data_IF_084174942939
#
_entry.id   IF_084174942939
#
_cell.length_a   1.000
_cell.length_b   1.000
_cell.length_c   1.000
_cell.angle_alpha   90.00
_cell.angle_beta   90.00
_cell.angle_gamma   90.00
#
_symmetry.space_group_name_H-M   'P 1'
#
loop_
_entity.id
_entity.type
_entity.pdbx_description
1 polymer ?
#
# COMPACT_ATOMS: atom_id res chain seq x y z
N UNK A 1 -6.77 15.45 15.72
CA UNK A 1 -6.54 15.32 14.55
C UNK A 1 -8.22 15.11 13.89
N UNK A 2 -8.88 15.56 12.81
CA UNK A 2 -10.24 15.42 12.42
C UNK A 2 -10.53 14.24 11.93
N UNK A 3 -11.21 13.27 11.61
CA UNK A 3 -11.48 12.32 10.55
C UNK A 3 -10.96 12.53 9.02
N UNK A 4 -10.52 11.60 8.88
CA UNK A 4 -9.42 11.75 7.25
C UNK A 4 -11.10 10.97 6.32
N UNK A 5 -10.46 11.24 5.23
CA UNK A 5 -11.54 10.08 3.98
C UNK A 5 -10.85 9.81 3.24
N UNK A 6 -10.67 8.38 2.90
CA UNK A 6 -9.41 7.34 2.12
C UNK A 6 -10.02 7.18 1.04
N UNK A 7 -9.34 7.18 -0.14
CA UNK A 7 -9.70 6.78 -1.49
C UNK A 7 -9.08 5.31 -1.68
N UNK A 8 -9.68 4.10 -2.04
CA UNK A 8 -8.78 3.16 -2.94
C UNK A 8 -8.98 2.62 -4.03
N UNK A 9 -8.28 3.16 -5.30
CA UNK A 9 -8.80 3.39 -6.61
C UNK A 9 -8.35 2.09 -7.17
N UNK A 10 -9.38 0.52 -7.11
CA UNK A 10 -9.04 -0.27 -8.05
C UNK A 10 -9.22 -0.34 -9.26
N UNK A 11 -7.79 -0.18 -10.00
CA UNK A 11 -7.42 0.61 -11.26
C UNK A 11 -7.11 -1.18 -12.03
N UNK A 12 -7.24 -0.60 -13.43
CA UNK A 12 -6.75 -1.38 -14.70
C UNK A 12 -5.75 -0.64 -15.21
N UNK A 13 -4.96 -0.55 -14.99
CA UNK A 13 -3.51 -0.27 -15.89
C UNK A 13 -3.02 -0.65 -17.31
N UNK A 14 -2.72 -0.33 -18.21
CA UNK A 14 -2.02 -0.82 -19.08
C UNK A 14 -0.67 -1.10 -19.06
N UNK A 15 0.10 -1.98 -19.34
CA UNK A 15 1.53 -2.77 -18.94
C UNK A 15 2.20 -2.01 -20.43
N UNK A 16 3.11 -0.94 -20.05
CA UNK A 16 3.75 -0.27 -20.91
C UNK A 16 4.22 1.20 -20.98
N UNK A 17 2.62 1.41 -20.67
CA UNK A 17 1.74 2.82 -21.34
C UNK A 17 1.12 4.08 -20.37
N UNK A 18 2.83 4.09 -19.46
CA UNK A 18 2.80 5.50 -18.81
C UNK A 18 2.64 5.96 -18.44
N UNK A 19 2.24 7.16 -20.35
CA UNK A 19 1.75 8.04 -20.17
C UNK A 19 0.20 8.40 -20.01
N UNK A 20 -0.67 7.18 -20.32
CA UNK A 20 -2.18 6.64 -20.72
C UNK A 20 -2.53 6.46 -19.41
N UNK A 21 -1.55 5.66 -18.45
CA UNK A 21 -1.42 5.05 -17.23
C UNK A 21 -1.20 6.44 -15.89
N UNK A 22 -0.78 7.23 -16.05
CA UNK A 22 -0.40 9.09 -15.65
C UNK A 22 -1.68 9.80 -15.90
N UNK A 23 -1.99 9.92 -17.07
CA UNK A 23 -3.49 10.53 -17.10
C UNK A 23 -4.36 10.02 -16.49
N UNK A 24 -4.85 8.81 -16.73
CA UNK A 24 -5.96 8.21 -15.76
C UNK A 24 -5.85 8.33 -14.16
N UNK A 25 -4.63 7.52 -14.02
CA UNK A 25 -4.13 7.82 -12.34
C UNK A 25 -4.47 9.66 -11.73
N UNK A 26 -4.28 10.66 -12.45
CA UNK A 26 -4.52 11.89 -12.55
C UNK A 26 -6.39 12.45 -12.35
N UNK A 27 -6.82 11.72 -13.27
CA UNK A 27 -8.02 11.50 -13.70
C UNK A 27 -8.98 10.96 -12.32
N UNK A 28 -8.77 9.62 -11.70
CA UNK A 28 -9.04 8.99 -10.60
C UNK A 28 -8.79 9.71 -9.19
N UNK A 29 -7.50 10.72 -9.32
CA UNK A 29 -7.60 11.19 -7.96
C UNK A 29 -8.12 12.22 -7.81
N UNK A 30 -7.97 13.69 -9.38
CA UNK A 30 -9.32 14.57 -9.37
C UNK A 30 -10.71 14.07 -8.31
N UNK A 31 -11.04 13.43 -9.07
CA UNK A 31 -12.53 12.74 -8.96
C UNK A 31 -12.73 12.00 -7.51
N UNK A 32 -11.68 11.72 -6.85
CA UNK A 32 -11.48 11.12 -5.83
C UNK A 32 -11.03 12.36 -4.63
N UNK A 33 -10.42 13.24 -5.12
CA UNK A 33 -10.41 14.22 -4.51
C UNK A 33 -11.63 15.58 -4.00
N UNK A 34 -12.55 15.32 -5.18
CA UNK A 34 -13.96 16.13 -5.48
C UNK A 34 -14.82 15.41 -4.42
N UNK A 35 -14.60 14.09 -4.43
CA UNK A 35 -15.68 13.46 -3.48
C UNK A 35 -14.98 13.63 -2.02
N UNK A 36 -13.96 14.34 -1.70
CA UNK A 36 -13.47 14.59 -0.46
C UNK A 36 -12.25 14.05 0.07
N UNK A 37 -11.80 12.93 -0.78
CA UNK A 37 -10.57 12.28 -0.38
C UNK A 37 -9.53 12.73 -0.01
N UNK A 38 -8.62 12.65 1.02
CA UNK A 38 -7.73 13.34 1.55
C UNK A 38 -6.38 12.52 1.36
N UNK A 39 -6.62 11.36 1.39
CA UNK A 39 -6.02 9.83 0.79
C UNK A 39 -6.45 9.32 -0.06
N UNK A 40 -5.72 8.99 -1.42
CA UNK A 40 -6.00 8.05 -2.58
C UNK A 40 -4.55 7.63 -2.78
N UNK A 41 -5.12 5.72 -2.56
CA UNK A 41 -4.26 4.94 -2.53
C UNK A 41 -4.65 4.08 -4.13
N UNK A 42 -3.69 4.04 -4.67
CA UNK A 42 -3.23 2.78 -6.10
C UNK A 42 -3.10 1.71 -5.97
N UNK A 43 -2.86 0.64 -7.07
CA UNK A 43 -2.58 -0.63 -6.65
C UNK A 43 -0.81 -0.66 -6.95
N UNK A 44 -0.09 -1.82 -6.79
CA UNK A 44 0.96 -1.94 -7.04
C UNK A 44 1.21 -2.56 -8.40
N UNK A 45 2.49 -1.45 -8.93
CA UNK A 45 2.72 -0.99 -10.32
C UNK A 45 1.63 -0.83 -11.25
N UNK A 46 0.64 0.56 -10.63
CA UNK A 46 -0.43 0.80 -11.19
C UNK A 46 0.15 2.37 -12.52
N UNK A 47 1.41 2.25 -12.14
CA UNK A 47 1.77 3.57 -13.42
C UNK A 47 2.25 2.18 -14.41
N UNK A 48 2.87 1.09 -14.22
CA UNK A 48 3.87 0.80 -15.53
C UNK A 48 3.70 -0.54 -16.01
N UNK A 49 2.45 -1.45 -15.15
CA UNK A 49 2.14 -2.63 -15.48
C UNK A 49 2.58 -3.26 -14.53
N UNK A 50 2.58 -5.34 -14.11
CA UNK A 50 3.08 -5.63 -13.73
C UNK A 50 3.45 -7.62 -14.50
N UNK A 51 3.28 -7.62 -15.62
CA UNK A 51 3.37 -9.29 -15.91
C UNK A 51 4.09 -8.92 -17.30
N UNK A 52 5.91 -8.47 -17.25
CA UNK A 52 6.41 -7.95 -17.53
C UNK A 52 7.85 -9.50 -18.10
N UNK A 53 7.72 -9.97 -18.95
CA UNK A 53 8.79 -11.24 -19.92
C UNK A 53 10.33 -10.97 -19.39
N UNK A 54 10.91 -9.89 -20.04
CA UNK A 54 12.10 -9.46 -19.60
C UNK A 54 12.44 -7.93 -19.17
N UNK A 55 13.50 -8.12 -18.47
CA UNK A 55 14.17 -6.54 -17.79
C UNK A 55 14.19 -5.94 -18.66
N UNK A 56 14.88 -5.89 -19.72
CA UNK A 56 14.78 -4.45 -20.72
C UNK A 56 13.48 -4.11 -20.72
N UNK A 57 12.44 -5.05 -21.19
CA UNK A 57 10.98 -4.46 -21.18
C UNK A 57 10.55 -3.91 -20.03
N UNK A 58 10.82 -4.36 -18.89
CA UNK A 58 10.75 -3.72 -17.39
C UNK A 58 11.33 -2.19 -17.09
N UNK A 59 12.46 -2.35 -17.49
CA UNK A 59 13.11 -0.91 -17.47
C UNK A 59 13.15 0.18 -18.81
N UNK A 60 12.38 -0.30 -19.89
CA UNK A 60 11.48 0.85 -20.52
C UNK A 60 10.10 1.15 -19.82
N UNK A 61 10.00 0.74 -19.22
CA UNK A 61 8.55 0.64 -18.20
C UNK A 61 8.81 1.36 -17.23
N UNK A 62 9.95 1.86 -16.42
CA UNK A 62 10.26 2.34 -15.63
C UNK A 62 10.81 3.93 -15.61
N UNK A 63 10.64 4.43 -14.32
CA UNK A 63 10.55 5.93 -14.31
C UNK A 63 11.78 6.44 -12.95
N UNK A 64 12.87 7.28 -13.19
CA UNK A 64 13.05 7.46 -11.91
C UNK A 64 12.24 8.55 -10.68
N UNK A 65 12.31 8.22 -9.45
CA UNK A 65 11.64 8.98 -8.44
C UNK A 65 12.82 10.16 -7.35
N UNK A 66 12.78 11.13 -7.78
CA UNK A 66 11.24 11.84 -8.35
C UNK A 66 11.68 11.80 -10.30
N UNK A 67 10.56 11.66 -10.76
CA UNK A 67 10.42 11.43 -12.56
C UNK A 67 9.23 12.02 -13.06
N UNK A 68 9.00 12.09 -14.46
CA UNK A 68 7.99 12.77 -14.90
C UNK A 68 6.29 12.07 -14.12
N UNK A 69 6.14 11.45 -14.11
CA UNK A 69 4.83 10.71 -13.42
C UNK A 69 4.94 11.13 -12.10
N UNK A 70 5.44 11.15 -11.44
CA UNK A 70 5.63 11.72 -9.69
C UNK A 70 5.63 12.76 -9.48
N UNK A 71 6.31 14.01 -10.43
CA UNK A 71 5.90 15.23 -10.56
C UNK A 71 4.73 15.89 -10.81
N UNK A 72 4.13 15.07 -12.21
CA UNK A 72 2.64 15.22 -12.31
C UNK A 72 1.65 15.06 -11.13
N UNK A 73 1.82 13.58 -10.46
CA UNK A 73 1.02 13.48 -9.16
C UNK A 73 1.07 14.72 -7.99
N UNK A 74 2.44 15.06 -7.96
CA UNK A 74 2.80 15.80 -6.88
C UNK A 74 2.16 17.42 -7.09
N UNK A 75 2.15 17.58 -8.33
CA UNK A 75 1.36 18.93 -8.88
C UNK A 75 -0.14 18.85 -8.59
N UNK A 76 -0.80 17.62 -8.71
CA UNK A 76 -2.12 17.46 -8.26
C UNK A 76 -2.56 17.68 -6.71
N UNK A 77 -1.34 16.75 -6.12
CA UNK A 77 -1.36 16.79 -4.66
C UNK A 77 -1.28 18.58 -4.27
N UNK A 78 -0.75 19.06 -4.42
CA UNK A 78 -0.23 20.74 -4.27
C UNK A 78 -1.48 21.08 -4.94
N UNK A 79 -2.07 20.94 -5.95
CA UNK A 79 -3.52 21.82 -6.32
C UNK A 79 -4.91 21.48 -5.29
N UNK A 80 -4.91 19.99 -5.19
CA UNK A 80 -6.35 19.50 -4.00
C UNK A 80 -5.61 19.00 -2.61
N UNK A 81 -4.50 19.62 -2.11
CA UNK A 81 -4.10 19.66 -1.21
C UNK A 81 -4.41 18.47 -0.40
N UNK A 82 -3.86 17.34 -1.30
CA UNK A 82 -4.20 15.77 -0.95
C UNK A 82 -2.92 15.03 -0.51
N UNK A 83 -2.86 13.79 -0.65
CA UNK A 83 -2.00 13.20 -0.62
C UNK A 83 -2.52 11.66 -1.32
N UNK A 84 -1.22 11.07 -2.19
CA UNK A 84 -1.80 9.89 -3.29
C UNK A 84 -0.46 9.16 -2.85
N UNK A 85 -0.89 7.67 -2.66
CA UNK A 85 0.19 6.26 -2.62
C UNK A 85 -0.21 5.45 -3.96
N UNK A 86 0.95 5.24 -4.56
CA UNK A 86 0.96 4.77 -5.75
C UNK A 86 1.76 3.15 -6.17
N UNK A 87 1.50 2.52 -6.90
CA UNK A 87 2.73 1.25 -7.54
C UNK A 87 3.69 1.95 -8.48
N UNK A 88 4.53 1.63 -8.68
CA UNK A 88 5.67 2.16 -10.46
C UNK A 88 6.62 0.73 -10.47
N UNK A 89 7.26 0.80 -11.26
CA UNK A 89 8.61 0.22 -11.74
C UNK A 89 9.35 1.64 -11.53
N UNK A 90 10.35 1.55 -10.29
CA UNK A 90 11.43 2.60 -10.60
C UNK A 90 12.51 2.31 -10.79
N UNK A 91 13.21 3.58 -12.12
CA UNK A 91 14.90 2.66 -12.29
C UNK A 91 15.44 3.41 -11.62
N UNK A 92 16.58 3.33 -11.02
CA UNK A 92 17.85 3.84 -10.15
C UNK A 92 19.13 2.61 -11.16
N UNK A 93 19.61 4.13 -11.02
CA UNK A 93 20.57 3.08 -12.10
C UNK A 93 20.77 2.15 -12.69
N UNK A 94 21.62 0.49 -13.15
CA UNK A 94 21.16 -0.43 -13.56
C UNK A 94 19.74 -1.06 -12.98
N UNK A 95 19.12 -0.70 -11.67
CA UNK A 95 18.31 -1.47 -10.71
C UNK A 95 17.41 -1.01 -11.22
N UNK A 96 16.03 -1.78 -11.62
CA UNK A 96 14.60 -1.72 -11.86
C UNK A 96 14.01 -2.08 -10.05
N UNK A 97 13.24 -1.64 -9.28
CA UNK A 97 12.45 -1.78 -8.14
C UNK A 97 11.19 -1.53 -8.57
N UNK A 98 10.32 -2.96 -7.84
CA UNK A 98 8.59 -2.56 -7.49
C UNK A 98 8.28 -1.70 -6.38
N UNK A 99 8.08 -0.22 -6.26
CA UNK A 99 8.65 0.41 -5.56
C UNK A 99 6.29 1.11 -5.70
N UNK A 100 6.50 1.86 -4.30
CA UNK A 100 5.07 2.79 -4.02
C UNK A 100 5.80 3.96 -2.82
N UNK A 101 5.20 4.74 -3.86
CA UNK A 101 5.50 6.21 -3.72
C UNK A 101 4.62 6.84 -3.50
N UNK A 102 4.64 7.77 -1.95
CA UNK A 102 3.91 8.85 -1.60
C UNK A 102 4.56 10.56 -1.63
N UNK A 103 3.56 10.41 -2.23
CA UNK A 103 3.37 12.26 -2.82
C UNK A 103 2.71 12.90 -2.38
N UNK A 104 2.72 14.16 -1.86
CA UNK A 104 1.51 14.54 -1.05
C UNK A 104 2.24 16.78 -1.55
N UNK A 105 1.45 17.08 -1.17
CA UNK A 105 1.49 19.29 -1.24
C UNK A 105 2.89 19.25 -1.24
N UNK A 106 3.99 18.78 -0.91
CA UNK A 106 5.16 19.08 -0.62
C UNK A 106 5.81 18.23 -1.76
N UNK A 107 5.87 17.16 -2.64
CA UNK A 107 6.37 16.62 -3.63
C UNK A 107 6.36 15.64 -3.41
N UNK A 108 7.11 14.52 -3.82
CA UNK A 108 7.61 13.08 -3.27
C UNK A 108 8.06 13.43 -1.83
N UNK A 109 7.26 12.56 -0.71
CA UNK A 109 7.52 12.37 0.71
C UNK A 109 8.55 11.30 1.00
N UNK A 110 7.72 10.22 0.21
CA UNK A 110 8.74 8.49 0.36
C UNK A 110 8.05 8.16 -0.67
N UNK A 111 9.61 6.91 -0.39
CA UNK A 111 9.42 5.89 -1.47
C UNK A 111 9.78 4.22 -0.60
N UNK A 112 8.98 3.44 -1.02
CA UNK A 112 9.41 2.08 -0.11
C UNK A 112 9.92 1.19 -1.51
N UNK A 113 10.42 0.57 -1.96
CA UNK A 113 10.99 -1.03 -2.33
C UNK A 113 10.41 -1.56 -1.97
N UNK A 114 9.95 -2.27 -2.83
CA UNK A 114 9.38 -4.03 -2.25
C UNK A 114 10.59 -5.02 -1.67
N UNK A 115 10.95 -5.85 -0.74
CA UNK A 115 11.60 -6.13 0.05
C UNK A 115 11.41 -7.78 -0.22
N UNK A 116 10.37 -8.25 -0.28
CA UNK A 116 9.97 -9.74 -0.73
C UNK A 116 9.27 -9.74 -2.06
N UNK A 117 10.03 -10.35 -2.68
CA UNK A 117 10.10 -10.78 -4.32
C UNK A 117 9.48 -12.32 -4.53
N UNK A 118 8.09 -12.70 -4.89
CA UNK A 118 7.51 -13.42 -5.14
C UNK A 118 8.49 -13.89 -6.59
N UNK A 119 8.27 -15.05 -7.06
CA UNK A 119 8.63 -15.64 -8.18
C UNK A 119 7.46 -15.20 -9.64
N UNK A 120 6.78 -14.27 -9.52
CA UNK A 120 5.77 -13.78 -10.15
C UNK A 120 6.02 -12.24 -10.93
N UNK A 121 5.30 -12.22 -12.22
CA UNK A 121 5.44 -11.12 -12.93
C UNK A 121 6.70 -9.73 -13.11
N UNK A 122 6.88 -9.48 -12.65
CA UNK A 122 7.80 -8.41 -12.69
C UNK A 122 9.01 -8.44 -11.54
N UNK A 123 8.29 -8.98 -10.45
CA UNK A 123 9.09 -9.60 -8.87
C UNK A 123 10.34 -10.07 -9.25
N UNK A 124 10.31 -11.13 -10.41
CA UNK A 124 11.14 -12.40 -10.60
C UNK A 124 12.22 -11.61 -11.26
N UNK A 125 12.32 -10.37 -11.82
CA UNK A 125 13.46 -9.23 -12.51
C UNK A 125 14.06 -8.28 -11.74
N UNK A 126 12.83 -8.03 -10.68
CA UNK A 126 13.23 -6.74 -9.77
C UNK A 126 14.69 -6.76 -9.18
N UNK A 127 14.67 -6.00 -8.47
CA UNK A 127 16.19 -5.79 -7.23
C UNK A 127 15.31 -5.65 -6.05
N UNK A 128 15.44 -6.46 -5.56
CA UNK A 128 15.01 -6.31 -3.73
C UNK A 128 15.09 -4.92 -3.12
N UNK A 129 14.31 -4.73 -2.33
CA UNK A 129 14.48 -3.18 -1.44
C UNK A 129 15.62 -3.75 -0.60
N UNK A 130 16.41 -2.97 0.34
CA UNK A 130 17.15 -3.43 1.69
C UNK A 130 16.98 -2.13 2.64
N UNK A 131 16.57 -1.04 2.11
CA UNK A 131 16.65 0.14 3.12
C UNK A 131 15.71 -0.52 4.45
N UNK A 132 15.73 0.35 5.45
CA UNK A 132 14.99 -0.03 6.99
C UNK A 132 13.43 0.46 6.81
N UNK A 133 12.71 -0.48 7.43
CA UNK A 133 11.58 0.07 7.19
C UNK A 133 11.22 1.47 8.21
N UNK A 134 10.74 2.19 6.93
CA UNK A 134 9.99 3.86 7.48
C UNK A 134 8.72 4.37 7.76
N UNK A 135 8.56 4.77 8.74
CA UNK A 135 6.90 5.41 8.63
C UNK A 135 6.87 6.87 8.24
N UNK A 136 6.29 7.36 7.28
CA UNK A 136 6.14 9.05 6.97
C UNK A 136 5.23 9.65 7.52
N UNK A 137 5.58 10.37 8.25
CA UNK A 137 4.56 11.42 8.86
C UNK A 137 3.84 12.61 7.95
N UNK A 138 2.65 12.19 8.23
CA UNK A 138 2.13 13.61 7.23
C UNK A 138 0.75 14.23 8.53
N UNK A 139 0.02 14.75 8.01
CA UNK A 139 -1.26 15.81 8.63
C UNK A 139 -2.37 14.50 9.28
N UNK A 140 -2.37 13.30 7.59
CA UNK A 140 -3.43 12.48 7.63
C UNK A 140 -2.93 11.31 8.80
N UNK A 141 -1.64 11.43 9.48
CA UNK A 141 -1.52 10.44 10.34
C UNK A 141 0.11 9.80 9.72
N UNK A 142 0.42 9.00 10.57
CA UNK A 142 1.49 7.94 10.50
C UNK A 142 1.38 6.75 9.01
N UNK A 143 2.05 6.77 7.93
CA UNK A 143 1.71 6.22 6.85
C UNK A 143 2.79 5.00 6.87
N UNK A 144 2.54 4.00 7.11
CA UNK A 144 3.52 2.70 6.70
C UNK A 144 3.36 2.35 5.26
N UNK A 145 4.00 1.89 4.47
CA UNK A 145 4.05 1.60 2.92
C UNK A 145 4.66 -0.25 2.92
N UNK A 146 3.92 -1.33 2.19
CA UNK A 146 4.48 -2.12 1.77
C UNK A 146 3.77 -2.65 0.63
N UNK A 147 4.37 -3.70 -0.13
CA UNK A 147 3.78 -4.26 -1.24
C UNK A 147 3.05 -5.42 -1.30
N UNK A 148 2.05 -5.57 -1.71
CA UNK A 148 1.33 -7.18 -1.91
C UNK A 148 2.10 -8.16 -1.11
N UNK A 149 2.74 -8.82 -1.94
CA UNK A 149 3.45 -10.08 -0.94
C UNK A 149 4.16 -9.99 0.66
N UNK A 150 4.52 -8.68 0.49
CA UNK A 150 5.00 -8.62 2.12
C UNK A 150 4.03 -8.30 3.27
N UNK A 151 3.17 -8.33 2.46
CA UNK A 151 1.83 -8.55 4.03
C UNK A 151 1.73 -10.22 4.27
N UNK A 152 2.30 -11.33 3.52
CA UNK A 152 2.33 -12.97 4.19
C UNK A 152 3.11 -12.64 4.97
N UNK A 153 4.59 -11.81 5.37
CA UNK A 153 5.52 -11.90 6.62
C UNK A 153 4.73 -11.35 7.65
N UNK A 154 4.52 -11.59 8.55
CA UNK A 154 4.17 -10.78 9.79
C UNK A 154 5.03 -9.47 10.44
N UNK A 155 6.09 -9.89 9.73
CA UNK A 155 7.60 -8.81 10.66
C UNK A 155 7.63 -7.47 9.98
N UNK A 156 7.60 -7.27 8.92
CA UNK A 156 7.11 -5.91 8.20
C UNK A 156 6.15 -5.40 8.95
N UNK A 157 4.94 -6.09 8.67
CA UNK A 157 3.69 -5.00 9.48
C UNK A 157 3.69 -5.08 10.90
N UNK A 158 4.55 -5.89 11.39
CA UNK A 158 4.57 -5.58 12.87
C UNK A 158 5.78 -4.36 13.43
N UNK A 159 7.15 -4.51 12.37
CA UNK A 159 8.51 -3.21 12.52
C UNK A 159 7.36 -2.17 12.09
N UNK A 160 6.35 -1.61 11.16
CA UNK A 160 5.85 -0.32 11.43
C UNK A 160 5.05 -0.12 12.44
N UNK A 161 4.10 -1.33 12.79
CA UNK A 161 3.57 -1.06 14.15
C UNK A 161 4.25 -0.33 15.39
N UNK A 162 5.44 -0.99 15.53
CA UNK A 162 6.59 -0.69 16.62
C UNK A 162 6.95 0.60 16.07
N UNK A 163 7.17 0.89 15.50
CA UNK A 163 7.62 2.35 14.20
C UNK A 163 6.37 3.78 14.66
N UNK A 164 5.62 3.38 15.07
CA UNK A 164 4.11 3.56 15.01
C UNK A 164 3.03 3.96 13.83
N UNK A 165 3.48 3.51 13.04
CA UNK A 165 1.98 3.87 11.73
C UNK A 165 0.62 3.19 12.41
N UNK A 166 0.15 4.74 12.30
CA UNK A 166 -1.92 4.47 12.73
C UNK A 166 -2.42 3.86 11.08
N UNK A 167 -1.81 4.21 9.84
CA UNK A 167 -2.44 3.05 8.49
C UNK A 167 -0.86 2.21 7.72
N UNK A 168 -1.35 0.80 7.41
CA UNK A 168 -0.19 0.35 6.62
C UNK A 168 -1.28 0.53 5.38
N UNK A 169 -0.46 0.98 4.45
CA UNK A 169 -1.10 1.39 2.49
C UNK A 169 -0.21 0.35 2.01
N UNK A 170 -1.19 -0.44 1.20
CA UNK A 170 -0.97 -1.66 0.40
C UNK A 170 -0.92 -1.72 -0.61
N UNK A 171 -0.45 -1.18 -1.76
CA UNK A 171 -0.48 -1.24 -2.96
C UNK A 171 -0.45 -2.65 -3.33
N UNK A 172 -1.31 -3.23 -4.18
CA UNK A 172 -1.34 -5.14 -4.41
C UNK A 172 -1.49 -5.19 -6.09
N UNK A 173 -1.01 -6.38 -6.40
CA UNK A 173 -1.95 -6.75 -7.30
C UNK A 173 -2.30 -8.52 -6.63
N UNK A 174 -2.91 -9.04 -6.45
CA UNK A 174 -3.23 -10.29 -5.75
C UNK A 174 -4.14 -11.00 -7.32
N UNK A 175 -3.10 -11.62 -7.80
CA UNK A 175 -3.95 -12.51 -8.82
C UNK A 175 -5.18 -13.82 -8.28
N UNK A 176 -5.71 -14.32 -9.33
CA UNK A 176 -6.56 -16.02 -8.45
C UNK A 176 -5.71 -16.26 -8.38
N UNK A 177 -6.56 -16.63 -7.26
CA UNK A 177 -5.60 -17.98 -5.97
C UNK A 177 -5.42 -17.05 -5.13
N UNK A 178 -5.18 -15.89 -4.95
CA UNK A 178 -4.69 -14.99 -3.95
C UNK A 178 -5.68 -14.93 -2.70
N UNK A 179 -6.92 -15.17 -2.71
CA UNK A 179 -7.98 -14.96 -2.17
C UNK A 179 -7.60 -14.87 -0.52
N UNK A 180 -6.92 -15.67 0.13
CA UNK A 180 -6.33 -15.72 1.69
C UNK A 180 -5.97 -14.53 1.84
N UNK A 181 -5.18 -13.45 0.80
CA UNK A 181 -4.50 -12.31 1.65
C UNK A 181 -5.73 -11.21 1.77
N UNK A 182 -6.44 -10.83 0.78
CA UNK A 182 -7.82 -9.75 1.06
C UNK A 182 -8.65 -10.11 2.38
N UNK A 183 -8.96 -11.78 2.60
CA UNK A 183 -9.94 -12.37 3.00
C UNK A 183 -9.75 -11.95 4.58
N UNK A 184 -8.51 -12.84 5.18
CA UNK A 184 -7.64 -13.03 6.02
C UNK A 184 -6.79 -12.77 6.63
N UNK A 185 -5.34 -12.49 5.86
CA UNK A 185 -4.04 -11.83 6.08
C UNK A 185 -3.56 -10.47 6.21
N UNK A 186 -5.26 -9.50 5.46
CA UNK A 186 -5.31 -8.36 5.85
C UNK A 186 -5.99 -7.93 6.78
N UNK A 187 -7.15 -8.36 7.21
CA UNK A 187 -7.37 -8.54 8.54
C UNK A 187 -6.78 -8.60 9.47
N UNK A 188 -5.93 -9.57 9.97
CA UNK A 188 -5.19 -10.16 10.54
C UNK A 188 -4.19 -9.15 10.90
N UNK A 189 -3.46 -8.50 10.13
CA UNK A 189 -2.48 -7.41 10.02
C UNK A 189 -3.23 -6.21 11.02
N UNK A 190 -4.54 -5.45 10.78
CA UNK A 190 -4.92 -4.48 11.57
C UNK A 190 -5.20 -5.13 12.76
N UNK A 191 -5.60 -6.17 13.11
CA UNK A 191 -6.05 -6.80 14.06
C UNK A 191 -4.66 -7.09 14.83
N UNK A 192 -3.76 -7.79 14.46
CA UNK A 192 -2.54 -7.97 15.42
C UNK A 192 -1.50 -6.78 15.87
N UNK A 193 -1.43 -6.06 14.70
CA UNK A 193 -0.48 -4.04 14.89
C UNK A 193 -2.16 -3.07 16.02
N UNK A 194 -2.72 -3.31 15.59
CA UNK A 194 -3.31 -2.01 15.72
C UNK A 194 -3.18 -0.72 14.91
N UNK A 195 -3.87 -1.29 13.83
CA UNK A 195 -3.62 0.03 12.45
C UNK A 195 -4.62 -0.25 11.66
N UNK A 196 -5.28 0.92 10.95
CA UNK A 196 -5.55 0.75 9.75
C UNK A 196 -4.75 0.12 8.71
N UNK A 197 -5.39 -0.66 7.45
CA UNK A 197 -4.89 -1.31 6.34
C UNK A 197 -6.01 -0.82 5.56
N UNK A 198 -5.34 -0.48 4.34
CA UNK A 198 -6.13 0.00 3.18
C UNK A 198 -4.87 -0.62 1.81
N UNK A 199 -5.28 -1.72 1.56
CA UNK A 199 -4.93 -2.44 1.01
C UNK A 199 -6.00 -2.16 -0.41
N UNK A 200 -5.46 -1.77 -1.75
CA UNK A 200 -5.61 -1.74 -2.98
C UNK A 200 -5.06 -2.61 -4.16
N UNK A 201 -6.00 -3.88 -4.58
CA UNK A 201 -5.46 -4.12 -5.13
C UNK A 201 -5.77 -3.53 -7.25
N UNK A 202 -5.35 -4.08 -7.73
CA UNK A 202 -5.83 -4.26 -9.43
C UNK A 202 -6.73 -4.73 -9.85
N UNK A 203 -7.25 -4.29 -10.83
CA UNK A 203 -8.51 -4.73 -11.59
C UNK A 203 -7.93 -5.68 -12.62
N UNK A 204 -8.78 -6.25 -13.87
CA UNK A 204 -8.89 -6.31 -15.45
C UNK A 204 -7.42 -8.26 -15.68
N UNK A 205 -7.32 -7.83 -16.80
CA UNK A 205 -6.07 -9.59 -16.94
C UNK A 205 -5.00 -8.53 -17.32
N UNK A 206 -3.68 -9.36 -17.44
CA UNK A 206 -3.00 -8.65 -17.85
C UNK A 206 -2.10 -9.69 -18.47
N UNK A 207 -1.65 -10.33 -19.49
CA UNK A 207 -0.72 -11.28 -20.14
C UNK A 207 -1.09 -12.63 -19.75
N UNK A 208 -3.05 -12.89 -20.02
CA UNK A 208 -3.26 -14.36 -19.20
C UNK A 208 -3.18 -14.42 -17.48
N UNK A 209 -2.92 -13.39 -16.89
CA UNK A 209 -2.92 -13.16 -15.60
C UNK A 209 -4.19 -11.77 -15.37
N UNK A 210 -5.30 -12.92 -14.31
CA UNK A 210 -5.98 -12.19 -13.91
C UNK A 210 -6.33 -11.69 -12.43
N UNK A 211 -6.81 -10.33 -12.36
CA UNK A 211 -6.95 -9.75 -10.83
C UNK A 211 -8.33 -9.98 -10.06
N UNK A 212 -7.79 -10.39 -8.64
CA UNK A 212 -9.12 -10.42 -8.25
C UNK A 212 -9.73 -9.38 -7.48
N UNK A 213 -9.36 -8.37 -7.73
CA UNK A 213 -9.79 -7.17 -7.12
C UNK A 213 -9.99 -6.92 -5.20
N UNK A 214 -11.21 -7.02 -4.60
CA UNK A 214 -10.96 -6.92 -3.52
C UNK A 214 -10.28 -5.96 -2.63
N UNK A 215 -10.20 -4.97 -3.04
CA UNK A 215 -10.07 -3.71 -2.55
C UNK A 215 -10.52 -3.57 -1.45
N UNK A 216 -9.66 -3.20 -0.25
CA UNK A 216 -10.30 -2.91 0.80
C UNK A 216 -9.46 -1.75 1.69
N UNK A 217 -10.44 -1.30 2.92
CA UNK A 217 -10.18 -0.48 4.15
C UNK A 217 -10.91 -0.98 5.50
N UNK A 218 -9.85 -1.29 6.00
CA UNK A 218 -9.86 -2.41 7.26
C UNK A 218 -9.56 -1.53 8.80
N UNK A 219 -10.23 -1.68 9.70
CA UNK A 219 -10.12 -0.98 10.95
C UNK A 219 -9.43 -1.51 12.10
N UNK A 220 -8.77 -1.03 12.92
CA UNK A 220 -7.90 -1.83 14.12
C UNK A 220 -8.62 -2.83 14.79
N UNK A 221 -9.84 -3.00 14.50
CA UNK A 221 -10.77 -4.16 15.29
C UNK A 221 -11.03 -5.48 13.98
N UNK A 222 -10.18 -5.15 12.70
CA UNK A 222 -10.70 -6.25 11.87
C UNK A 222 -11.95 -6.36 11.20
N UNK A 223 -12.42 -5.35 11.46
CA UNK A 223 -13.70 -5.06 10.83
C UNK A 223 -13.58 -4.04 9.17
N UNK A 224 -14.10 -4.77 7.98
CA UNK A 224 -14.13 -3.55 6.95
C UNK A 224 -14.62 -2.90 6.80
N UNK A 225 -14.31 -1.04 6.51
CA UNK A 225 -14.92 -0.19 6.66
C UNK A 225 -15.58 -0.32 5.38
N UNK A 226 -14.46 -0.77 4.19
CA UNK A 226 -15.04 -0.41 2.38
C UNK A 226 -14.62 -1.85 2.28
N UNK A 227 -14.75 -2.40 1.16
CA UNK A 227 -14.65 -3.45 0.50
C UNK A 227 -14.95 -3.49 -1.23
N UNK A 228 -14.58 -3.43 -2.25
CA UNK A 228 -14.70 -3.34 -3.59
C UNK A 228 -15.66 -4.34 -3.57
N UNK A 229 -16.75 -4.09 -4.37
CA UNK A 229 -17.64 -5.19 -5.14
C UNK A 229 -17.60 -5.82 -5.92
N UNK A 230 -16.78 -5.55 -7.32
CA UNK A 230 -16.30 -5.90 -8.52
C UNK A 230 -15.37 -6.76 -8.61
N UNK A 231 -14.94 -6.77 -10.05
CA UNK A 231 -13.55 -7.72 -9.94
C UNK A 231 -12.85 -6.37 -11.18
N UNK A 232 -13.80 -5.30 -11.16
CA UNK A 232 -13.18 -4.07 -12.58
C UNK A 232 -13.12 -3.11 -11.91
N UNK A 233 -13.08 -1.92 -12.58
CA UNK A 233 -12.35 -1.01 -12.20
C UNK A 233 -13.48 -0.44 -10.82
N UNK A 234 -13.11 -0.02 -9.80
CA UNK A 234 -14.24 0.42 -8.69
C UNK A 234 -12.89 1.90 -7.88
N UNK A 235 -13.89 2.59 -7.37
CA UNK A 235 -13.26 3.48 -6.00
C UNK A 235 -14.24 3.03 -5.05
N UNK A 236 -13.10 2.68 -3.50
CA UNK A 236 -14.19 2.72 -2.49
C UNK A 236 -13.81 3.87 -1.33
N UNK A 237 -14.17 4.08 -0.78
CA UNK A 237 -14.16 4.93 0.34
C UNK A 237 -14.46 5.24 1.75
N UNK A 238 -14.01 5.21 2.74
CA UNK A 238 -13.30 5.43 4.26
C UNK A 238 -13.62 6.02 4.43
N UNK A 239 -14.13 6.69 5.95
CA UNK A 239 -13.83 7.94 6.69
C UNK A 239 -14.05 7.20 7.99
N UNK A 240 -12.57 7.52 8.46
CA UNK A 240 -12.10 7.30 10.26
C UNK A 240 -11.24 8.12 11.17
N UNK A 241 -10.96 7.99 12.04
CA UNK A 241 -10.42 9.01 12.69
C UNK A 241 -8.65 7.76 12.88
N UNK A 242 -7.61 8.51 12.02
CA UNK A 242 -6.12 7.71 12.37
C UNK A 242 -5.80 7.07 13.68
N UNK A 243 -6.17 8.17 14.75
CA UNK A 243 -5.80 8.44 15.96
C UNK A 243 -5.75 7.33 16.85
N UNK A 244 -7.39 6.37 16.66
CA UNK A 244 -7.68 4.88 17.06
C UNK A 244 -7.19 4.40 17.15
N UNK A 245 -5.71 3.78 15.79
CA UNK A 245 -5.16 3.33 15.60
C UNK A 245 -3.69 3.66 16.83
N UNK A 246 -3.95 4.31 17.63
CA UNK A 246 -3.05 4.29 18.51
C UNK A 246 -3.41 3.96 20.06
N UNK A 247 -4.69 3.64 20.05
CA UNK A 247 -5.13 3.03 21.05
C UNK A 247 -4.13 1.15 21.07
N UNK A 248 -3.26 1.20 21.25
CA UNK A 248 -2.92 -0.30 21.51
C UNK A 248 -3.68 -1.09 22.90
N UNK A 249 -3.59 -0.56 23.71
CA UNK A 249 -4.25 -1.67 24.68
C UNK A 249 -5.73 -1.44 24.69
N UNK A 250 -6.42 -2.75 24.64
CA UNK A 250 -7.86 -2.62 24.54
C UNK A 250 -8.02 -3.08 26.19
N UNK A 251 -8.90 -1.65 26.40
CA UNK A 251 -10.14 -2.49 28.15
C UNK A 251 -11.32 -2.66 28.12
N UNK A 252 -11.45 -4.30 27.61
CA UNK A 252 -12.63 -4.72 27.35
C UNK A 252 -13.61 -4.65 28.72
N UNK A 253 -13.21 -4.79 29.94
CA UNK A 253 -13.26 -4.40 31.22
C UNK A 253 -11.63 -3.87 32.08
N UNK A 254 -12.10 -2.50 32.22
CA UNK A 254 -11.10 -1.94 32.72
C UNK A 254 -10.53 -2.78 34.55
N UNK A 255 -8.98 -3.13 34.39
CA UNK A 255 -8.54 -3.86 35.39
C UNK A 255 -9.04 -5.09 35.39
N UNK A 256 -9.86 -5.90 35.08
CA UNK A 256 -10.38 -7.37 34.69
C UNK A 256 -9.80 -8.01 33.29
N UNK A 257 -10.10 -7.13 31.91
CA UNK A 257 -9.74 -7.65 30.82
C UNK A 257 -9.61 -7.11 30.07
N UNK A 258 -8.12 -6.91 29.62
CA UNK A 258 -7.26 -6.12 29.00
C UNK A 258 -6.28 -6.83 27.85
N UNK A 259 -6.18 -5.98 27.07
CA UNK A 259 -5.42 -6.42 25.83
C UNK A 259 -4.42 -5.76 25.42
N UNK A 260 -3.09 -5.95 24.99
CA UNK A 260 -2.10 -4.82 24.93
C UNK A 260 -1.19 -5.66 23.76
N UNK A 261 -1.48 -5.89 22.37
CA UNK A 261 -0.92 -6.74 21.40
C UNK A 261 0.66 -6.36 20.92
N UNK A 262 0.94 -5.10 21.44
CA UNK A 262 2.08 -4.22 21.42
C UNK A 262 2.97 -4.28 22.62
N UNK A 263 2.37 -4.02 23.80
CA UNK A 263 3.10 -3.76 25.17
C UNK A 263 3.28 -5.20 25.89
N UNK A 264 2.22 -6.53 25.85
CA UNK A 264 2.81 -7.69 26.15
C UNK A 264 3.51 -8.83 25.61
N UNK A 265 4.44 -7.91 24.52
CA UNK A 265 5.28 -8.48 23.43
C UNK A 265 6.79 -9.09 24.48
N UNK A 266 6.84 -10.37 24.18
CA UNK A 266 8.60 -10.89 24.53
C UNK A 266 9.55 -11.29 24.27
N UNK A 267 10.05 -9.37 23.39
CA UNK A 267 11.30 -10.04 22.66
C UNK A 267 12.39 -10.56 22.42
N UNK A 268 12.66 -11.13 24.16
CA UNK A 268 13.66 -11.69 24.07
C UNK A 268 13.76 -13.20 23.92
N UNK A 269 12.40 -13.73 23.63
CA UNK A 269 11.86 -15.21 22.80
C UNK A 269 11.28 -15.18 21.55
N UNK A 270 12.13 -13.51 20.79
CA UNK A 270 11.84 -14.13 19.80
C UNK A 270 13.16 -13.74 18.55
N UNK A 271 14.00 -14.25 19.41
CA UNK A 271 15.52 -13.84 18.86
C UNK A 271 15.69 -14.52 17.61
N UNK A 272 15.18 -15.84 17.42
CA UNK A 272 14.87 -17.12 16.29
C UNK A 272 14.58 -15.94 15.20
N UNK A 273 13.76 -14.73 15.06
CA UNK A 273 13.25 -14.23 14.33
C UNK A 273 14.11 -13.68 13.07
N UNK A 274 15.11 -13.40 13.97
CA UNK A 274 16.61 -12.90 13.39
C UNK A 274 17.85 -13.45 12.75
N UNK A 275 17.52 -14.64 13.16
CA UNK A 275 18.64 -15.54 12.84
C UNK A 275 18.09 -16.28 11.74
N UNK A 276 19.47 -16.45 10.17
CA UNK A 276 18.87 -16.76 9.10
C UNK A 276 19.07 -18.39 9.33
N UNK A 277 17.74 -18.81 8.50
CA UNK A 277 17.64 -20.83 8.63
C UNK A 277 19.20 -21.74 7.90
#
# INVERSE_FOLDING_TARGET
MSEITVAGVQFDCRIGELSLNTKRMLDFTSQAADNGAQLIVFPECALSGYVFETLPEAQEASEPVPGPSSDALASLCRQKQIYVVYGMLEAAGECVYNSAVLSGPEGVIGVYRKTHLPFLGVDRLATAGSDPYQVFETPLGRLGLLICYDLRFPEPSRCLALLGADILVLPTNWPTGADASPDYTAPARAIENRFFVVAVNRAGTERGTSFIGKSQIVEPSGNRLALAQTTGEEVIYATFDPLKARQKRLAIKPGVFEIDTVGDRRPALYERLTERP
#
